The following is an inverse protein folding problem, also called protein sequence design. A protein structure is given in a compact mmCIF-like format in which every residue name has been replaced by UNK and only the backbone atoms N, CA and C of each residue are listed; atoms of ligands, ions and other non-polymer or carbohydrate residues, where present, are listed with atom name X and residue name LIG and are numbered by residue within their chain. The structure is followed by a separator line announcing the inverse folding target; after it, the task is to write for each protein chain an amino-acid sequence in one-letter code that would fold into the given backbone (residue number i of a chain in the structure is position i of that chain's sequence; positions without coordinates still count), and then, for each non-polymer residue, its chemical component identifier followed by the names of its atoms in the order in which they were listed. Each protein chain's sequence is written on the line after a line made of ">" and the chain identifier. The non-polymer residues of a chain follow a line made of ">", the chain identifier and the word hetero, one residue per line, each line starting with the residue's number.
data_IF_246901875171
#
_entry.id   IF_246901875171
#
_cell.length_a   1.000
_cell.length_b   1.000
_cell.length_c   1.000
_cell.angle_alpha   90.00
_cell.angle_beta   90.00
_cell.angle_gamma   90.00
#
_symmetry.space_group_name_H-M   'P 1'
#
loop_
_entity.id
_entity.type
_entity.pdbx_description
1 polymer ?
#
# COMPACT_ATOMS: atom_id res chain seq x y z
N UNK A 1 2.76 6.56 15.45
CA UNK A 1 2.14 7.49 13.79
C UNK A 1 3.98 7.70 13.09
N UNK A 2 3.39 6.93 12.20
CA UNK A 2 4.87 6.83 11.33
C UNK A 2 5.42 8.48 10.76
N UNK A 3 6.78 8.30 11.03
CA UNK A 3 7.66 9.49 10.01
C UNK A 3 7.36 9.50 8.55
N UNK A 4 7.84 10.53 8.04
CA UNK A 4 7.85 9.97 6.27
C UNK A 4 8.49 9.27 5.73
N UNK A 5 9.56 9.11 6.37
CA UNK A 5 10.20 7.66 5.82
C UNK A 5 10.17 6.58 6.67
N UNK A 6 8.69 6.37 7.68
CA UNK A 6 8.82 5.05 7.79
C UNK A 6 7.70 4.22 7.14
N UNK A 7 7.38 2.57 7.34
CA UNK A 7 6.63 2.17 6.81
C UNK A 7 6.28 0.73 7.64
N UNK A 8 5.35 0.44 7.69
CA UNK A 8 4.96 -1.21 8.22
C UNK A 8 4.53 -2.28 6.93
N UNK A 9 5.39 -3.59 8.06
CA UNK A 9 5.41 -5.08 7.27
C UNK A 9 4.85 -5.54 7.80
N UNK A 10 3.64 -6.25 7.52
CA UNK A 10 2.64 -7.51 8.35
C UNK A 10 2.81 -8.67 7.55
N UNK A 11 3.48 -9.74 7.77
CA UNK A 11 4.08 -10.87 7.12
C UNK A 11 2.87 -12.09 8.16
N UNK A 12 1.96 -12.91 7.23
CA UNK A 12 1.11 -14.12 7.61
C UNK A 12 -0.60 -13.84 8.13
N UNK A 13 -0.53 -12.68 7.51
CA UNK A 13 -1.69 -12.12 7.97
C UNK A 13 -3.41 -13.34 7.35
N UNK A 14 -3.79 -13.82 8.05
CA UNK A 14 -5.39 -14.73 7.64
C UNK A 14 -6.27 -13.95 7.38
N UNK A 15 -6.71 -14.20 6.14
CA UNK A 15 -8.21 -13.73 6.31
C UNK A 15 -9.55 -14.88 6.52
N UNK A 16 -10.12 -14.16 7.80
CA UNK A 16 -11.13 -14.56 8.59
C UNK A 16 -12.92 -14.89 7.74
N UNK A 17 -12.78 -13.46 7.35
CA UNK A 17 -13.88 -12.95 7.01
C UNK A 17 -13.96 -12.32 5.11
N UNK A 18 -15.38 -12.84 5.17
CA UNK A 18 -16.12 -11.80 3.60
C UNK A 18 -16.74 -10.91 4.15
N UNK A 19 -17.02 -9.39 2.69
CA UNK A 19 -17.29 -8.97 3.20
C UNK A 19 -17.81 -7.92 1.41
N UNK A 20 -19.06 -7.59 1.38
CA UNK A 20 -19.27 -6.61 0.47
C UNK A 20 -19.67 -5.04 0.48
N UNK A 21 -19.77 -4.37 -0.22
CA UNK A 21 -19.87 -2.72 0.01
C UNK A 21 -19.03 -2.19 0.24
N UNK A 22 -18.94 -0.83 0.81
CA UNK A 22 -18.12 0.49 0.83
C UNK A 22 -18.41 0.83 2.15
N UNK A 23 -17.93 1.23 3.11
CA UNK A 23 -18.23 2.78 4.01
C UNK A 23 -19.34 2.30 4.86
N UNK A 24 -20.75 2.83 4.22
CA UNK A 24 -21.50 2.95 5.06
C UNK A 24 -22.49 1.77 4.37
N UNK A 25 -22.35 1.58 3.18
CA UNK A 25 -22.89 0.13 2.73
C UNK A 25 -22.43 -1.26 2.59
N UNK A 26 -21.06 -1.16 4.06
CA UNK A 26 -20.22 -2.28 4.16
C UNK A 26 -20.73 -2.98 5.22
N UNK A 27 -20.86 -4.83 4.94
CA UNK A 27 -21.68 -5.19 5.22
C UNK A 27 -20.76 -7.06 5.18
N UNK A 28 -20.66 -7.64 6.22
CA UNK A 28 -19.90 -8.84 6.69
C UNK A 28 -20.80 -9.73 5.98
N UNK A 29 -20.30 -10.59 4.99
CA UNK A 29 -21.15 -11.76 4.07
C UNK A 29 -21.01 -13.17 4.74
N UNK A 30 -20.10 -13.53 5.79
CA UNK A 30 -19.31 -14.99 6.19
C UNK A 30 -18.14 -15.22 6.38
N UNK A 31 -17.80 -15.87 6.63
CA UNK A 31 -16.40 -16.48 7.29
C UNK A 31 -15.83 -17.37 5.72
N UNK A 32 -14.42 -17.15 5.79
CA UNK A 32 -13.20 -17.68 4.52
C UNK A 32 -12.47 -18.43 5.66
N UNK A 33 -12.09 -19.88 5.18
CA UNK A 33 -11.35 -21.00 5.08
C UNK A 33 -10.16 -19.94 4.55
N UNK A 34 -8.79 -19.53 5.10
CA UNK A 34 -8.13 -19.06 4.39
C UNK A 34 -7.20 -20.53 3.39
N UNK A 35 -7.18 -20.73 2.38
CA UNK A 35 -6.10 -21.36 1.96
C UNK A 35 -4.72 -21.03 1.40
N UNK A 36 -4.49 -19.59 1.85
CA UNK A 36 -2.92 -19.11 1.72
C UNK A 36 -1.78 -20.29 1.70
N UNK A 37 -0.99 -20.74 0.95
CA UNK A 37 0.01 -21.28 1.37
C UNK A 37 1.01 -20.73 2.72
N UNK A 38 1.25 -21.76 3.51
CA UNK A 38 2.69 -20.92 4.64
C UNK A 38 4.02 -21.10 4.21
N UNK A 39 5.05 -20.39 4.63
CA UNK A 39 6.50 -20.28 4.18
C UNK A 39 7.30 -21.65 5.74
N UNK A 40 8.01 -21.91 5.50
CA UNK A 40 8.73 -22.36 6.52
C UNK A 40 8.85 -22.49 8.06
N UNK A 41 8.44 -20.99 8.50
CA UNK A 41 7.95 -20.49 9.83
C UNK A 41 6.32 -20.51 10.01
N UNK A 42 5.63 -20.98 9.52
CA UNK A 42 4.66 -21.57 9.80
C UNK A 42 3.69 -19.98 9.63
N UNK A 43 4.53 -19.02 8.69
CA UNK A 43 3.56 -17.82 7.89
C UNK A 43 2.50 -17.92 6.77
N UNK A 44 1.91 -17.50 7.17
CA UNK A 44 0.87 -17.61 5.18
C UNK A 44 1.54 -16.74 4.29
N UNK A 45 1.71 -16.70 3.07
CA UNK A 45 2.17 -15.94 2.02
C UNK A 45 1.35 -15.22 1.78
N UNK A 46 0.95 -14.21 2.76
CA UNK A 46 0.46 -12.78 2.51
C UNK A 46 1.00 -11.82 3.41
N UNK A 47 1.75 -10.95 2.24
CA UNK A 47 2.51 -10.04 3.41
C UNK A 47 1.65 -8.25 2.59
N UNK A 48 1.28 -7.39 3.71
CA UNK A 48 0.43 -6.25 3.78
C UNK A 48 1.35 -5.44 3.94
N UNK A 49 1.60 -4.67 3.03
CA UNK A 49 2.34 -3.34 3.31
C UNK A 49 1.47 -1.69 4.05
N UNK A 50 2.03 -1.31 4.76
CA UNK A 50 1.00 0.07 5.57
C UNK A 50 1.63 1.22 5.30
N UNK A 51 2.05 2.34 4.49
CA UNK A 51 2.49 3.65 4.19
C UNK A 51 0.53 4.45 3.95
N UNK A 52 1.35 5.42 4.85
CA UNK A 52 0.25 6.40 4.61
C UNK A 52 0.51 7.76 3.92
N UNK A 53 -0.83 8.48 3.27
CA UNK A 53 -0.46 9.13 1.62
C UNK A 53 -0.83 10.95 2.81
N UNK A 54 -0.08 11.37 2.16
CA UNK A 54 -0.47 13.52 3.28
C UNK A 54 -2.04 13.50 2.83
N UNK A 55 -3.04 14.21 3.24
CA UNK A 55 -4.00 14.83 3.55
C UNK A 55 -4.21 16.32 2.53
N UNK A 56 -4.81 16.50 1.43
CA UNK A 56 -4.53 17.37 0.58
C UNK A 56 -5.76 18.53 1.10
N UNK A 57 -5.84 19.74 1.36
CA UNK A 57 -6.84 20.49 1.33
C UNK A 57 -7.65 20.91 0.23
N UNK A 58 -6.60 20.67 -1.15
CA UNK A 58 -6.99 21.57 -2.25
C UNK A 58 -6.26 20.20 -3.15
N UNK A 59 -6.47 19.78 -4.05
CA UNK A 59 -6.30 18.88 -5.15
C UNK A 59 -4.70 19.81 -5.95
N UNK A 60 -4.63 21.51 -5.53
CA UNK A 60 -3.64 22.26 -6.47
C UNK A 60 -2.23 21.66 -5.56
N UNK A 61 -2.53 21.85 -4.10
CA UNK A 61 -1.72 21.54 -3.17
C UNK A 61 -0.13 20.63 -3.30
N UNK A 62 -0.89 19.55 -3.76
CA UNK A 62 -0.11 18.28 -4.12
C UNK A 62 0.91 18.18 -5.05
N UNK A 63 0.81 19.30 -5.98
CA UNK A 63 1.37 19.19 -7.27
C UNK A 63 3.35 19.73 -6.62
N UNK A 64 3.10 20.59 -5.88
CA UNK A 64 4.47 21.20 -5.29
C UNK A 64 5.87 20.03 -5.19
N UNK A 65 6.61 20.46 -5.36
CA UNK A 65 7.79 19.35 -5.39
C UNK A 65 8.20 19.00 -3.97
N UNK A 66 7.70 19.53 -3.06
CA UNK A 66 8.30 19.41 -1.39
C UNK A 66 6.70 17.81 -1.30
N UNK A 67 5.90 17.91 -1.67
CA UNK A 67 4.85 17.08 -1.27
C UNK A 67 4.77 15.78 -2.52
N UNK A 68 5.19 16.54 -3.59
CA UNK A 68 5.48 15.13 -4.65
C UNK A 68 6.89 14.00 -4.05
N UNK A 69 7.59 15.14 -3.62
CA UNK A 69 8.99 14.23 -3.24
C UNK A 69 8.59 13.13 -2.00
N UNK A 70 7.44 14.05 -0.72
CA UNK A 70 7.31 13.17 0.30
C UNK A 70 6.52 12.05 -0.16
N UNK A 71 5.64 11.72 -1.20
CA UNK A 71 4.66 11.12 -1.66
C UNK A 71 5.70 9.84 -2.25
N UNK A 72 6.31 10.35 -3.26
CA UNK A 72 7.43 9.52 -3.88
C UNK A 72 8.42 8.55 -2.84
N UNK A 73 9.26 9.45 -1.83
CA UNK A 73 10.01 9.09 -0.97
C UNK A 73 8.88 7.98 0.38
N UNK A 74 7.78 7.90 0.46
CA UNK A 74 6.95 7.04 1.28
C UNK A 74 6.77 5.83 0.28
N UNK A 75 6.38 5.61 -0.63
CA UNK A 75 6.05 4.91 -1.43
C UNK A 75 6.79 3.65 -1.72
N UNK A 76 8.51 4.73 -2.24
CA UNK A 76 9.56 3.92 -1.80
C UNK A 76 9.88 3.17 -0.66
N UNK A 77 9.82 3.86 0.45
CA UNK A 77 10.32 3.34 1.98
C UNK A 77 9.46 2.27 2.08
N UNK A 78 8.25 2.02 1.71
CA UNK A 78 7.47 0.58 1.62
C UNK A 78 7.76 -0.61 0.51
N UNK A 79 7.89 -0.01 -0.57
CA UNK A 79 8.15 -0.76 -1.62
C UNK A 79 9.85 -1.53 -2.15
N UNK A 80 10.36 -0.14 -1.29
CA UNK A 80 12.32 -1.07 -0.93
C UNK A 80 12.49 -2.35 -0.14
N UNK A 81 11.00 -3.11 0.50
CA UNK A 81 11.08 -3.76 1.23
C UNK A 81 11.64 -5.12 0.71
N UNK A 82 12.43 -5.97 1.32
CA UNK A 82 12.65 -7.55 0.52
C UNK A 82 13.53 -7.63 -0.57
N UNK A 83 13.76 -6.14 -1.37
CA UNK A 83 14.50 -5.69 -2.71
C UNK A 83 15.83 -6.21 -2.10
N UNK A 84 16.53 -6.30 -0.90
CA UNK A 84 18.07 -6.43 -1.07
C UNK A 84 18.12 -7.81 -0.67
N UNK A 85 16.98 -8.93 -0.51
CA UNK A 85 16.92 -10.30 -0.10
C UNK A 85 16.66 -10.90 -1.65
N UNK A 86 16.71 -10.42 -2.61
CA UNK A 86 16.36 -11.24 -3.83
C UNK A 86 14.62 -10.96 -3.72
N UNK A 87 13.83 -10.87 -3.35
CA UNK A 87 12.31 -10.84 -3.37
C UNK A 87 11.94 -10.01 -4.73
N UNK A 88 11.24 -10.79 -5.63
CA UNK A 88 10.78 -9.93 -7.05
C UNK A 88 9.39 -9.90 -6.58
N UNK A 89 8.33 -9.91 -5.53
CA UNK A 89 7.00 -9.86 -5.41
C UNK A 89 7.05 -8.45 -6.04
N UNK A 90 5.34 -8.22 -6.91
CA UNK A 90 4.91 -7.38 -7.30
C UNK A 90 4.35 -6.62 -6.48
N UNK A 91 3.84 -4.98 -6.51
CA UNK A 91 3.22 -4.36 -6.19
C UNK A 91 1.36 -4.72 -6.36
N UNK A 92 0.75 -5.50 -5.74
CA UNK A 92 -0.56 -4.91 -5.72
C UNK A 92 -0.96 -3.71 -4.78
N UNK A 93 -1.37 -2.39 -5.74
CA UNK A 93 -1.60 -1.31 -5.21
C UNK A 93 -3.20 -0.58 -6.10
N UNK A 94 -3.56 0.70 -5.45
CA UNK A 94 -4.49 1.37 -6.45
C UNK A 94 -4.53 2.96 -6.12
N UNK A 95 -5.68 3.90 -6.21
CA UNK A 95 -6.16 4.90 -5.52
C UNK A 95 -5.72 5.51 -4.18
N UNK A 96 -4.06 5.09 -3.89
CA UNK A 96 -3.41 5.52 -2.60
C UNK A 96 -3.45 6.85 -2.26
N UNK A 97 -4.62 7.48 -1.01
CA UNK A 97 -4.93 8.81 -0.77
C UNK A 97 -6.00 9.25 -1.39
N UNK A 98 -6.33 8.90 -2.37
CA UNK A 98 -7.48 9.52 -3.50
C UNK A 98 -8.90 9.79 -3.05
N UNK A 99 -9.07 8.75 -2.04
CA UNK A 99 -10.27 9.34 -1.45
C UNK A 99 -11.16 10.42 -0.47
N UNK A 100 -11.02 9.92 1.26
CA UNK A 100 -11.28 10.96 2.65
C UNK A 100 -9.84 11.43 1.69
N UNK A 101 -8.68 11.62 2.03
CA UNK A 101 -7.16 12.34 1.47
C UNK A 101 -7.15 13.11 0.72
N UNK A 102 -7.95 12.98 -0.63
CA UNK A 102 -8.44 13.98 -1.42
C UNK A 102 -6.74 13.98 -2.68
N UNK A 103 -6.23 12.89 -2.52
CA UNK A 103 -5.48 12.96 -3.74
C UNK A 103 -5.53 12.78 -4.75
N UNK A 104 -4.88 13.01 -6.10
CA UNK A 104 -5.29 12.84 -7.38
C UNK A 104 -4.99 11.23 -7.66
N UNK A 105 -5.76 10.74 -8.28
CA UNK A 105 -5.60 9.23 -8.75
C UNK A 105 -4.30 9.16 -10.17
N UNK A 106 -4.28 10.34 -11.23
CA UNK A 106 -3.35 10.38 -12.15
C UNK A 106 -1.72 10.27 -11.66
N UNK A 107 -2.05 10.96 -10.86
CA UNK A 107 -0.63 11.48 -9.96
C UNK A 107 0.06 10.41 -9.22
N UNK A 108 -0.90 9.73 -8.25
CA UNK A 108 -0.98 8.86 -7.29
C UNK A 108 -0.27 7.52 -8.41
N UNK A 109 -1.04 7.53 -9.49
CA UNK A 109 -0.58 6.11 -9.91
C UNK A 109 1.05 6.20 -10.79
N UNK A 110 1.11 7.32 -11.28
CA UNK A 110 2.42 8.15 -11.67
C UNK A 110 3.72 7.96 -10.47
N UNK A 111 3.42 8.50 -9.30
CA UNK A 111 4.37 8.50 -7.80
C UNK A 111 4.71 6.83 -7.42
N UNK A 112 3.30 5.86 -7.85
CA UNK A 112 3.78 4.98 -7.26
C UNK A 112 4.54 3.96 -8.08
N UNK A 113 4.36 4.09 -10.04
CA UNK A 113 4.86 3.72 -10.70
C UNK A 113 6.48 4.23 -10.87
N UNK A 114 6.67 5.21 -10.54
CA UNK A 114 8.09 5.78 -10.06
C UNK A 114 8.65 4.97 -9.16
N UNK A 115 7.99 4.64 -8.32
CA UNK A 115 8.73 4.39 -6.73
C UNK A 115 9.10 2.14 -7.39
N UNK A 116 8.26 1.92 -7.81
CA UNK A 116 8.05 0.61 -8.31
C UNK A 116 9.66 0.09 -9.21
N UNK A 117 9.38 1.26 -10.07
CA UNK A 117 10.78 1.05 -11.27
C UNK A 117 11.81 1.29 -10.63
N UNK A 118 11.94 1.82 -9.69
CA UNK A 118 13.65 2.17 -8.70
C UNK A 118 13.47 1.02 -8.02
N UNK A 119 12.26 0.57 -7.14
CA UNK A 119 12.61 -0.92 -6.45
C UNK A 119 12.63 -1.85 -7.03
N UNK A 120 12.53 -2.08 -8.39
CA UNK A 120 12.79 -3.07 -9.65
C UNK A 120 11.77 -3.82 -9.02
N UNK A 121 10.19 -3.62 -8.54
CA UNK A 121 9.15 -3.86 -8.41
C UNK A 121 8.45 -4.05 -9.76
N UNK A 122 7.24 -4.67 -10.42
CA UNK A 122 5.93 -4.43 -11.01
C UNK A 122 5.41 -4.26 -10.66
#
# INVERSE_FOLDING_TARGET
>A
VLDDTEAIIISGCERFSTYQGYSNTFEWTGNVEDSTPRDSGGRRLCTVLAIDASRFPSAKTQYSEAHISRELNKAYTGFSWGVSNGSCESVATGNWGCGVFRGDANLKTLLQLMAAAVTGRD
#
